data_IF_550406203457
#
_entry.id   IF_550406203457
#
_cell.length_a   1.000
_cell.length_b   1.000
_cell.length_c   1.000
_cell.angle_alpha   90.00
_cell.angle_beta   90.00
_cell.angle_gamma   90.00
#
_symmetry.space_group_name_H-M   'P 1'
#
loop_
_entity.id
_entity.type
_entity.pdbx_description
1 polymer ?
#
# COMPACT_ATOMS: atom_id res chain seq x y z
N UNK A 1 -6.32 -21.34 -10.31
CA UNK A 1 -5.02 -20.76 -10.05
C UNK A 1 -5.68 -18.87 -9.48
N UNK A 2 -5.29 -18.73 -8.36
CA UNK A 2 -5.85 -17.47 -7.88
C UNK A 2 -5.14 -16.37 -8.46
N UNK A 3 -5.99 -15.17 -8.34
CA UNK A 3 -5.97 -13.93 -9.22
C UNK A 3 -5.15 -13.27 -8.42
N UNK A 4 -3.41 -12.96 -8.77
CA UNK A 4 -2.65 -11.65 -8.21
C UNK A 4 -2.37 -10.56 -9.29
N UNK A 5 -3.14 -9.61 -8.54
CA UNK A 5 -2.11 -8.10 -9.02
C UNK A 5 -0.61 -8.31 -8.77
N UNK A 6 0.15 -8.47 -10.08
CA UNK A 6 1.62 -8.29 -10.19
C UNK A 6 1.58 -6.47 -9.49
N UNK A 7 2.83 -6.12 -9.12
CA UNK A 7 3.26 -5.08 -8.64
C UNK A 7 3.88 -4.37 -10.32
N UNK A 8 3.54 -3.34 -10.18
CA UNK A 8 3.06 -2.21 -11.73
C UNK A 8 4.08 -1.32 -11.46
N UNK A 9 4.81 -1.31 -10.35
CA UNK A 9 5.67 -0.12 -10.32
C UNK A 9 7.07 -0.07 -9.61
N UNK A 10 7.14 -1.40 -9.47
CA UNK A 10 8.56 -2.15 -9.21
C UNK A 10 9.88 -1.86 -10.13
N UNK A 11 10.98 -1.49 -9.45
CA UNK A 11 11.87 -0.88 -10.72
C UNK A 11 11.69 0.39 -10.94
N UNK A 12 10.79 1.14 -10.76
CA UNK A 12 10.32 2.26 -11.01
C UNK A 12 10.09 3.57 -9.85
N UNK A 13 9.14 3.22 -9.21
CA UNK A 13 9.08 4.12 -7.51
C UNK A 13 9.39 3.06 -6.52
N UNK A 14 9.82 2.14 -6.59
CA UNK A 14 10.74 1.45 -6.17
C UNK A 14 11.45 -0.01 -6.81
N UNK A 15 12.69 -0.25 -5.56
CA UNK A 15 13.32 -1.10 -6.26
C UNK A 15 12.78 -2.71 -6.51
N UNK A 16 12.69 -3.29 -7.53
CA UNK A 16 12.08 -4.47 -7.75
C UNK A 16 12.69 -6.02 -7.42
N UNK A 17 13.91 -5.83 -6.21
CA UNK A 17 14.29 -6.64 -5.95
C UNK A 17 13.86 -6.83 -3.74
N UNK A 18 13.59 -7.87 -3.16
CA UNK A 18 13.36 -7.71 -2.47
C UNK A 18 14.59 -7.31 -0.87
N UNK A 19 15.74 -7.41 -1.36
CA UNK A 19 16.98 -7.07 -0.63
C UNK A 19 16.95 -5.39 -0.62
N UNK A 20 17.09 -5.34 -1.79
CA UNK A 20 16.91 -3.33 -2.45
C UNK A 20 16.04 -2.80 -1.45
N UNK A 21 14.69 -3.02 -1.51
CA UNK A 21 13.56 -2.63 -0.63
C UNK A 21 13.53 -3.04 0.33
N UNK A 22 14.33 -3.69 1.14
CA UNK A 22 14.64 -4.13 2.86
C UNK A 22 15.91 -2.69 3.17
N UNK A 23 16.98 -2.48 1.92
CA UNK A 23 18.07 -1.53 2.42
C UNK A 23 17.21 0.24 1.72
N UNK A 24 16.31 0.04 1.39
CA UNK A 24 15.57 1.60 0.83
C UNK A 24 14.58 1.55 2.34
N UNK A 25 13.93 0.66 2.86
CA UNK A 25 13.23 0.56 3.95
C UNK A 25 13.87 0.97 5.01
N UNK A 26 15.02 0.39 5.22
CA UNK A 26 15.99 0.51 6.86
C UNK A 26 16.67 2.09 6.37
N UNK A 27 17.05 2.63 5.36
CA UNK A 27 17.07 3.83 4.77
C UNK A 27 16.33 4.96 5.39
N UNK A 28 15.08 4.76 4.80
CA UNK A 28 13.80 5.73 4.79
C UNK A 28 13.83 5.68 6.66
N UNK A 29 13.67 4.23 7.20
CA UNK A 29 12.67 4.58 9.01
C UNK A 29 14.42 4.43 9.81
N UNK A 30 15.31 4.59 9.59
CA UNK A 30 16.79 4.14 10.47
C UNK A 30 17.37 5.25 10.03
N UNK A 31 18.17 5.74 8.62
CA UNK A 31 19.39 6.70 8.18
C UNK A 31 19.20 8.03 8.30
N UNK A 32 17.55 8.31 7.30
CA UNK A 32 17.34 9.09 6.43
C UNK A 32 16.93 10.40 7.41
N UNK A 33 17.60 11.37 7.35
CA UNK A 33 17.50 13.01 8.46
C UNK A 33 16.16 13.10 8.64
N UNK A 34 15.37 12.91 6.96
CA UNK A 34 13.90 12.83 7.17
C UNK A 34 12.88 12.09 7.77
N UNK A 35 13.09 11.04 8.35
CA UNK A 35 12.59 9.66 8.61
C UNK A 35 12.80 9.99 10.22
N UNK A 36 11.75 9.27 10.57
CA UNK A 36 11.72 8.52 12.22
C UNK A 36 12.56 8.71 12.97
N UNK A 37 13.84 8.11 12.10
CA UNK A 37 15.37 7.94 13.04
C UNK A 37 15.42 6.93 13.79
N UNK A 38 14.88 5.94 13.46
CA UNK A 38 14.97 4.13 14.34
C UNK A 38 13.23 5.03 15.50
N UNK A 39 13.15 6.03 16.03
CA UNK A 39 11.69 6.16 16.72
C UNK A 39 11.13 5.11 16.35
N UNK A 40 10.54 4.47 17.60
CA UNK A 40 9.01 3.34 17.40
C UNK A 40 8.52 4.52 18.15
N UNK A 41 6.86 5.07 18.10
CA UNK A 41 6.20 5.89 19.18
C UNK A 41 4.98 4.84 18.83
N UNK A 42 5.08 3.78 19.24
CA UNK A 42 3.91 3.32 18.45
C UNK A 42 2.70 3.55 19.54
N UNK A 43 1.15 3.71 18.32
CA UNK A 43 -0.14 4.19 19.28
C UNK A 43 -0.93 3.53 18.92
N UNK A 44 -1.78 2.65 20.42
CA UNK A 44 -2.87 2.36 20.32
C UNK A 44 -4.44 2.91 20.02
N UNK A 45 -4.22 4.22 19.87
CA UNK A 45 -5.11 5.11 19.31
C UNK A 45 -5.13 5.36 17.69
N UNK A 46 -4.34 4.70 16.82
CA UNK A 46 -4.06 4.75 16.00
C UNK A 46 -4.93 4.57 14.54
N UNK A 47 -6.10 5.08 14.98
CA UNK A 47 -7.27 4.75 13.70
C UNK A 47 -6.58 4.69 12.09
N UNK A 48 -6.06 5.48 11.73
CA UNK A 48 -5.90 6.02 10.25
C UNK A 48 -4.17 6.76 10.35
N UNK A 49 -4.51 7.13 8.89
CA UNK A 49 -3.23 8.41 8.70
C UNK A 49 -3.28 8.47 7.06
N UNK A 50 -2.16 9.52 6.45
CA UNK A 50 -1.99 10.03 5.22
C UNK A 50 -0.71 9.84 5.28
N UNK A 51 -0.28 9.18 4.08
CA UNK A 51 1.11 8.96 3.51
C UNK A 51 1.00 9.34 1.84
N UNK A 52 2.25 9.85 1.64
CA UNK A 52 2.69 10.54 0.32
C UNK A 52 2.81 8.67 -0.53
N UNK A 53 2.73 8.79 -1.47
CA UNK A 53 2.72 7.52 -2.87
C UNK A 53 3.62 7.99 -4.02
N UNK A 54 4.50 8.84 -3.71
CA UNK A 54 5.65 9.30 -4.52
C UNK A 54 6.85 8.01 -4.52
N UNK A 55 7.28 8.24 -5.61
CA UNK A 55 8.78 7.16 -5.28
C UNK A 55 9.34 7.14 -4.45
N UNK A 56 9.97 6.04 -3.31
CA UNK A 56 10.72 5.52 -2.16
C UNK A 56 11.97 6.41 -1.99
N UNK A 57 12.75 7.42 -3.17
CA UNK A 57 13.60 7.90 -2.78
C UNK A 57 13.27 9.44 -2.08
N UNK A 58 11.82 9.67 -2.37
CA UNK A 58 11.54 11.30 -2.84
C UNK A 58 10.15 11.19 -0.86
N UNK A 59 9.98 10.30 -1.11
CA UNK A 59 8.46 10.14 -0.01
C UNK A 59 8.76 9.25 1.06
N UNK A 60 9.31 8.39 0.73
CA UNK A 60 9.78 6.83 1.85
C UNK A 60 9.94 7.18 3.79
N UNK A 61 10.63 8.61 3.37
CA UNK A 61 11.00 9.09 4.91
C UNK A 61 10.08 9.81 5.30
N UNK A 62 9.21 10.20 4.46
CA UNK A 62 8.03 10.75 5.00
C UNK A 62 7.29 9.95 5.80
N UNK A 63 6.54 8.92 4.50
CA UNK A 63 5.61 7.86 4.91
C UNK A 63 6.49 6.97 6.20
N UNK A 64 7.39 6.65 6.38
CA UNK A 64 7.76 6.16 7.94
C UNK A 64 7.71 6.55 9.12
N UNK A 65 7.39 7.64 8.97
CA UNK A 65 6.62 8.70 10.62
C UNK A 65 5.84 7.60 10.75
N UNK A 66 4.68 8.00 9.52
CA UNK A 66 3.13 7.08 10.02
C UNK A 66 3.93 5.42 10.21
N UNK A 67 4.09 4.83 9.03
CA UNK A 67 4.51 3.61 9.93
C UNK A 67 5.09 2.87 11.19
N UNK A 68 5.73 3.95 11.16
CA UNK A 68 6.28 3.25 12.74
C UNK A 68 5.67 4.37 13.84
N UNK A 69 4.73 4.39 13.88
CA UNK A 69 3.32 4.41 15.05
C UNK A 69 2.39 3.76 14.99
N UNK A 70 2.23 2.83 14.00
CA UNK A 70 1.57 1.76 14.13
C UNK A 70 1.66 0.63 14.30
N UNK A 71 0.72 0.03 14.98
CA UNK A 71 1.26 -1.35 16.38
C UNK A 71 1.67 -2.66 15.70
N UNK A 72 2.18 -3.24 15.86
CA UNK A 72 2.36 -4.69 14.85
C UNK A 72 0.99 -5.46 15.41
N UNK A 73 0.13 -5.62 16.07
CA UNK A 73 -0.77 -6.47 15.67
C UNK A 73 -1.72 -5.93 15.20
N UNK A 74 -1.77 -5.01 14.38
CA UNK A 74 -2.49 -4.64 13.29
C UNK A 74 -2.95 -5.36 12.63
N UNK A 75 -3.96 -6.65 12.29
CA UNK A 75 -4.13 -7.59 11.49
C UNK A 75 -4.67 -7.57 9.97
N UNK A 76 -5.68 -5.92 9.46
CA UNK A 76 -6.35 -5.55 8.50
C UNK A 76 -6.17 -4.25 8.24
N UNK A 77 -6.18 -3.79 6.95
CA UNK A 77 -5.67 -2.27 6.90
C UNK A 77 -6.83 -2.34 5.51
N UNK A 78 -7.39 -0.54 5.53
CA UNK A 78 -8.23 -0.53 3.98
C UNK A 78 -7.30 0.69 3.91
N UNK A 79 -6.82 0.34 2.97
CA UNK A 79 -5.91 1.26 1.93
C UNK A 79 -7.02 2.06 0.77
N UNK A 80 -6.83 3.30 0.76
CA UNK A 80 -7.59 4.24 -0.44
C UNK A 80 -6.42 4.99 -0.80
N UNK A 81 -7.04 4.86 -1.88
CA UNK A 81 -6.21 5.70 -2.97
C UNK A 81 -7.07 6.37 -4.46
N UNK A 82 -6.16 7.30 -5.32
CA UNK A 82 -6.63 7.91 -6.15
C UNK A 82 -6.22 7.13 -7.65
N UNK A 83 -7.08 7.62 -8.74
CA UNK A 83 -6.93 6.80 -9.67
C UNK A 83 -6.59 7.72 -10.68
N UNK A 84 -5.15 7.52 -11.11
CA UNK A 84 -4.51 8.77 -11.70
C UNK A 84 -4.56 8.24 -13.12
N UNK A 85 -4.92 7.09 -13.73
CA UNK A 85 -4.94 6.63 -14.75
C UNK A 85 -6.38 6.76 -15.52
N UNK A 86 -7.31 6.98 -14.62
CA UNK A 86 -8.87 7.06 -15.54
C UNK A 86 -8.64 5.98 -15.91
N UNK A 87 -8.72 4.50 -15.62
CA UNK A 87 -8.88 3.61 -16.04
C UNK A 87 -10.11 2.47 -14.92
N UNK A 88 -10.89 2.13 -15.85
CA UNK A 88 -12.46 1.01 -14.26
C UNK A 88 -13.54 1.97 -14.13
N UNK A 89 -14.01 1.75 -12.85
CA UNK A 89 -15.00 2.29 -12.32
C UNK A 89 -14.43 3.71 -11.95
N UNK A 90 -15.08 4.20 -11.23
CA UNK A 90 -15.00 5.76 -10.50
C UNK A 90 -14.58 5.42 -9.09
N UNK A 91 -14.83 4.81 -8.48
CA UNK A 91 -14.77 4.15 -7.09
C UNK A 91 -14.24 2.47 -7.17
N UNK A 92 -13.29 1.95 -7.18
CA UNK A 92 -13.21 0.29 -7.19
C UNK A 92 -12.55 -0.16 -6.27
N UNK A 93 -12.70 -1.52 -6.37
CA UNK A 93 -12.50 -2.73 -5.03
C UNK A 93 -11.77 -3.51 -5.96
N UNK A 94 -10.48 -4.14 -5.56
CA UNK A 94 -9.58 -4.96 -6.36
C UNK A 94 -10.79 -6.23 -6.42
N UNK A 95 -10.21 -7.23 -7.48
CA UNK A 95 -11.01 -8.27 -7.96
C UNK A 95 -10.27 -9.68 -7.74
N UNK A 96 -8.87 -8.90 -7.59
CA UNK A 96 -7.53 -9.76 -7.31
C UNK A 96 -7.92 -10.61 -5.63
N UNK A 97 -7.46 -11.56 -5.63
CA UNK A 97 -7.13 -12.14 -4.28
C UNK A 97 -6.02 -11.65 -3.41
N UNK A 98 -5.00 -11.52 -4.37
CA UNK A 98 -3.58 -11.24 -3.75
C UNK A 98 -2.95 -10.20 -4.38
N UNK A 99 -2.14 -9.35 -3.73
CA UNK A 99 -1.20 -8.21 -4.62
C UNK A 99 -0.39 -8.82 -4.69
N UNK A 100 1.13 -8.32 -5.23
CA UNK A 100 2.08 -9.16 -5.02
C UNK A 100 3.18 -7.32 -4.83
N UNK A 101 3.89 -7.83 -4.11
CA UNK A 101 5.03 -7.45 -3.70
C UNK A 101 6.44 -7.68 -3.77
N UNK A 102 7.60 -7.06 -4.10
CA UNK A 102 8.93 -7.42 -3.90
C UNK A 102 9.18 -8.22 -2.43
N UNK A 103 8.40 -7.99 -1.18
CA UNK A 103 8.95 -8.73 -0.14
C UNK A 103 7.79 -9.92 -0.11
N UNK A 104 6.84 -10.19 -0.89
CA UNK A 104 6.32 -11.29 -0.86
C UNK A 104 4.52 -10.71 -1.30
N UNK A 105 3.62 -11.77 -1.12
CA UNK A 105 2.22 -11.25 -1.42
C UNK A 105 1.50 -11.28 -0.43
N UNK A 106 0.43 -9.96 -0.72
CA UNK A 106 -0.57 -10.02 0.03
C UNK A 106 -1.90 -9.97 -0.04
N UNK A 107 -2.48 -11.19 0.85
CA UNK A 107 -3.35 -11.00 0.92
C UNK A 107 -4.68 -10.43 0.79
N UNK A 108 -5.86 -10.20 -0.14
CA UNK A 108 -7.33 -9.22 -0.17
C UNK A 108 -8.07 -9.95 0.73
N UNK A 109 -8.53 -8.68 2.09
CA UNK A 109 -9.17 -9.62 2.94
C UNK A 109 -10.72 -9.65 1.95
N UNK A 110 -11.48 -10.96 1.32
CA UNK A 110 -12.47 -11.18 0.48
C UNK A 110 -13.63 -10.70 1.18
N UNK A 111 -13.68 -11.18 2.56
CA UNK A 111 -15.08 -11.34 3.45
C UNK A 111 -15.59 -9.67 3.14
N UNK A 112 -14.52 -8.72 3.42
CA UNK A 112 -14.58 -7.28 4.14
C UNK A 112 -14.97 -6.66 2.16
N UNK A 113 -14.19 -7.44 1.62
CA UNK A 113 -14.35 -6.67 -0.18
C UNK A 113 -15.45 -7.14 -0.49
N UNK A 114 -16.51 -8.05 -0.18
CA UNK A 114 -17.89 -8.69 -0.31
C UNK A 114 -18.74 -8.12 0.14
N UNK A 115 -19.02 -7.46 1.38
CA UNK A 115 -19.72 -6.48 2.22
C UNK A 115 -19.79 -4.92 1.58
N UNK A 116 -18.14 -4.99 1.50
CA UNK A 116 -17.91 -3.42 1.09
C UNK A 116 -18.76 -3.46 -0.64
N UNK A 117 -18.76 -4.04 -1.38
CA UNK A 117 -19.06 -4.26 -2.80
C UNK A 117 -20.34 -4.68 -2.77
N UNK A 118 -21.55 -5.06 -1.62
CA UNK A 118 -23.11 -5.13 -1.25
C UNK A 118 -23.18 -3.94 -0.48
N UNK A 119 -22.94 -3.36 0.55
CA UNK A 119 -23.35 -2.44 1.52
C UNK A 119 -22.95 -1.21 0.31
N UNK A 120 -22.46 -0.64 -0.21
CA UNK A 120 -21.21 0.83 -0.85
C UNK A 120 -21.87 0.95 -2.31
N UNK A 121 -22.70 1.72 -2.44
CA UNK A 121 -23.43 1.45 -4.08
C UNK A 121 -22.06 1.50 -4.85
N UNK A 122 -21.49 2.85 -4.92
CA UNK A 122 -20.58 4.10 -5.33
C UNK A 122 -19.45 2.66 -6.16
N UNK A 123 -18.89 1.47 -5.08
CA UNK A 123 -17.85 0.90 -5.12
C UNK A 123 -18.25 -0.26 -5.80
N UNK A 124 -17.23 -0.74 -7.00
CA UNK A 124 -17.17 -1.93 -8.07
C UNK A 124 -16.34 -2.42 -8.01
N UNK A 125 -15.98 -4.26 -8.22
CA UNK A 125 -14.97 -4.92 -8.31
C UNK A 125 -14.23 -4.47 -9.97
N UNK A 126 -13.14 -3.77 -10.24
CA UNK A 126 -13.01 -3.58 -11.33
C UNK A 126 -10.92 -3.63 -11.01
N UNK A 127 -10.32 -4.31 -11.70
CA UNK A 127 -8.92 -4.67 -11.54
C UNK A 127 -8.38 -3.82 -12.70
N UNK A 128 -8.89 -3.29 -13.80
CA UNK A 128 -8.42 -2.38 -14.66
C UNK A 128 -7.81 -1.34 -13.71
N UNK A 129 -8.85 -0.61 -12.75
CA UNK A 129 -8.62 0.69 -12.01
C UNK A 129 -7.04 0.26 -11.27
N UNK A 130 -7.30 -0.94 -10.86
CA UNK A 130 -5.41 -1.62 -10.02
C UNK A 130 -4.41 -1.83 -11.23
N UNK A 131 -4.56 -2.17 -11.96
CA UNK A 131 -3.59 -2.78 -12.87
C UNK A 131 -2.49 -1.89 -13.13
N UNK A 132 -2.92 -1.03 -13.22
CA UNK A 132 -1.33 -0.10 -13.64
C UNK A 132 -1.43 1.22 -12.96
N UNK A 133 -1.87 1.31 -11.41
CA UNK A 133 -2.10 2.07 -10.78
C UNK A 133 -1.41 2.13 -9.55
N UNK A 134 -0.94 3.77 -9.01
CA UNK A 134 0.29 3.23 -8.19
C UNK A 134 -0.16 3.81 -6.98
N UNK A 135 -0.98 4.96 -6.96
CA UNK A 135 -1.40 5.24 -5.59
C UNK A 135 -1.42 4.35 -4.13
N UNK A 136 -2.19 3.28 -4.39
CA UNK A 136 -2.16 1.83 -3.57
C UNK A 136 -0.92 1.30 -3.28
N UNK A 137 -0.19 1.20 -4.27
CA UNK A 137 0.84 0.24 -4.46
C UNK A 137 1.87 0.30 -4.01
N UNK A 138 2.50 1.84 -3.54
CA UNK A 138 3.80 2.50 -3.38
C UNK A 138 3.00 2.73 -1.62
#
# INVERSE_FOLDING_TARGET
MERVRPAAVAGSFYPASADEVKKTLEECFVSSPLGPRGLRARSPALLGGMVPHAGYVYSGPCAAHFYAAVESDVRRVVLLGVNHRGLGARAALSAAERWQTPLGEVAIDRELAEILATQVRFLEKDDRAHRQEHSIEV
#
